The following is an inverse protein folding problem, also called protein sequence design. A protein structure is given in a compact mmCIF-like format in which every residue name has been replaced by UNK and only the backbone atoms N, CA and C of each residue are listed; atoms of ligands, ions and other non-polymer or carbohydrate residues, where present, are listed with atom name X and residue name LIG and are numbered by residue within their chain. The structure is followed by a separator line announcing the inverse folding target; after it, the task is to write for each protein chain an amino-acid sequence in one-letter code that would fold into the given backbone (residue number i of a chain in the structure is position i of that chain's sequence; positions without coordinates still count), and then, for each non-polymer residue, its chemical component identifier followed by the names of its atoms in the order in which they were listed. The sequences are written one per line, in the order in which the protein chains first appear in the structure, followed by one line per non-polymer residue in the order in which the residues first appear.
data_IF_541826735966
#
_entry.id   IF_541826735966
#
_cell.length_a   1.000
_cell.length_b   1.000
_cell.length_c   1.000
_cell.angle_alpha   90.00
_cell.angle_beta   90.00
_cell.angle_gamma   90.00
#
_symmetry.space_group_name_H-M   'P 1'
#
loop_
_entity.id
_entity.type
_entity.pdbx_description
1 polymer ?
#
# COMPACT_ATOMS: atom_id res chain seq x y z
N UNK A 1 14.30 -5.21 -2.01
CA UNK A 1 15.01 -4.48 -2.64
C UNK A 1 14.49 -3.13 -3.24
N UNK A 2 14.05 -3.51 -4.41
CA UNK A 2 13.84 -2.31 -5.36
C UNK A 2 13.54 -0.69 -4.19
N UNK A 3 12.11 -1.41 -3.53
CA UNK A 3 11.77 -0.20 -2.65
C UNK A 3 12.87 0.44 -1.30
N UNK A 4 13.56 -0.54 -0.98
CA UNK A 4 14.97 -0.16 -0.52
C UNK A 4 15.76 0.94 -0.86
N UNK A 5 16.31 0.72 -2.05
CA UNK A 5 17.20 1.32 -3.08
C UNK A 5 16.68 2.93 -3.34
N UNK A 6 15.00 2.26 -3.90
CA UNK A 6 14.77 3.84 -3.70
C UNK A 6 14.63 5.13 -2.91
N UNK A 7 14.39 4.24 -1.89
CA UNK A 7 14.06 4.53 -0.56
C UNK A 7 15.77 6.08 -0.26
N UNK A 8 17.05 4.93 -0.27
CA UNK A 8 18.41 5.52 -0.01
C UNK A 8 18.32 6.28 -1.24
N UNK A 9 18.08 6.37 -2.12
CA UNK A 9 18.43 7.07 -3.42
C UNK A 9 17.99 8.75 -3.40
N UNK A 10 17.10 8.75 -2.63
CA UNK A 10 16.26 10.39 -2.30
C UNK A 10 14.87 10.35 -3.22
N UNK A 11 14.90 8.75 -3.72
CA UNK A 11 13.00 8.93 -4.85
C UNK A 11 12.14 9.18 -3.75
N UNK A 12 11.87 8.82 -2.87
CA UNK A 12 11.35 9.26 -1.85
C UNK A 12 10.84 10.78 -1.62
N UNK A 13 11.89 10.94 -1.42
CA UNK A 13 11.94 12.93 -1.57
C UNK A 13 11.37 13.29 -2.81
N UNK A 14 11.41 13.01 -4.24
CA UNK A 14 10.80 13.13 -5.43
C UNK A 14 9.83 13.05 -5.28
N UNK A 15 9.20 11.66 -4.71
CA UNK A 15 7.89 11.76 -5.14
C UNK A 15 7.17 12.37 -4.19
N UNK A 16 7.37 13.13 -2.76
CA UNK A 16 7.28 14.17 -2.11
C UNK A 16 7.12 15.22 -2.69
N UNK A 17 7.89 15.68 -3.75
CA UNK A 17 8.06 16.95 -4.50
C UNK A 17 7.58 17.16 -5.22
N UNK A 18 7.38 16.28 -5.91
CA UNK A 18 6.08 15.93 -7.38
C UNK A 18 4.93 16.19 -6.43
N UNK A 19 4.40 15.52 -5.95
CA UNK A 19 3.16 16.20 -4.52
C UNK A 19 3.07 17.16 -4.10
N UNK A 20 4.09 18.13 -3.53
CA UNK A 20 3.84 19.17 -2.91
C UNK A 20 3.68 20.52 -4.37
N UNK A 21 4.63 19.63 -5.59
CA UNK A 21 4.63 20.67 -6.67
C UNK A 21 3.25 20.84 -7.52
N UNK A 22 2.55 19.72 -7.39
CA UNK A 22 1.31 19.63 -8.15
C UNK A 22 -0.29 19.84 -7.19
N UNK A 23 -0.11 19.52 -5.87
CA UNK A 23 -0.76 19.14 -4.62
C UNK A 23 -1.19 20.64 -4.06
N UNK A 24 0.21 21.12 -3.64
CA UNK A 24 0.40 22.46 -2.51
C UNK A 24 -0.86 23.50 -2.83
N UNK A 25 -0.92 23.77 -4.25
CA UNK A 25 -1.87 24.96 -4.24
C UNK A 25 -3.96 24.73 -4.42
N UNK A 26 -3.93 23.65 -4.02
CA UNK A 26 -5.52 23.43 -3.65
C UNK A 26 -5.36 23.44 -2.56
N UNK A 27 -7.16 23.64 -2.16
CA UNK A 27 -7.77 23.15 -0.69
C UNK A 27 -7.56 22.22 -0.43
N UNK A 28 -6.86 22.20 1.08
CA UNK A 28 -6.47 20.68 1.54
C UNK A 28 -5.39 20.17 1.32
N UNK A 29 -4.65 21.18 0.48
CA UNK A 29 -3.34 20.25 -0.55
C UNK A 29 -2.32 19.62 0.64
N UNK A 30 -2.28 19.64 1.66
CA UNK A 30 -0.90 18.66 2.66
C UNK A 30 -1.84 17.45 2.56
N UNK A 31 -3.20 17.26 2.56
CA UNK A 31 -3.83 15.82 2.57
C UNK A 31 -3.64 15.40 1.31
N UNK A 32 -3.85 16.03 0.07
CA UNK A 32 -3.42 15.38 -1.22
C UNK A 32 -2.24 15.05 -1.55
N UNK A 33 -1.00 16.06 -1.09
CA UNK A 33 -0.03 15.59 -1.16
C UNK A 33 0.25 14.40 -0.44
N UNK A 34 -0.39 13.99 0.80
CA UNK A 34 -0.63 12.62 1.00
C UNK A 34 -0.94 11.83 0.53
N UNK A 35 -1.80 11.89 -0.04
CA UNK A 35 -2.99 11.09 -1.19
C UNK A 35 -1.76 10.26 -2.02
N UNK A 36 -1.38 11.31 -2.83
CA UNK A 36 -0.45 11.47 -4.07
C UNK A 36 0.87 10.39 -3.99
N UNK A 37 1.63 11.32 -3.17
CA UNK A 37 3.08 10.42 -2.23
C UNK A 37 2.74 9.13 -2.02
N UNK A 38 2.12 8.85 -1.70
CA UNK A 38 1.61 7.43 -0.79
C UNK A 38 1.06 6.28 -2.10
N UNK A 39 0.56 6.93 -2.87
CA UNK A 39 0.31 6.18 -4.05
C UNK A 39 1.24 6.31 -4.67
N UNK A 40 2.28 6.87 -5.37
CA UNK A 40 3.12 6.72 -5.87
C UNK A 40 4.15 5.76 -5.29
N UNK A 41 4.33 6.22 -3.74
CA UNK A 41 5.81 5.15 -3.57
C UNK A 41 4.85 4.03 -3.24
N UNK A 42 3.65 3.81 -2.36
CA UNK A 42 3.10 2.72 -2.14
C UNK A 42 2.96 1.54 -3.53
N UNK A 43 2.66 2.20 -4.64
CA UNK A 43 2.79 0.86 -5.58
C UNK A 43 4.05 0.44 -5.67
N UNK A 44 5.04 0.59 -5.17
CA UNK A 44 6.36 0.35 -5.44
C UNK A 44 6.74 -0.38 -4.16
N UNK A 45 6.46 0.19 -3.17
CA UNK A 45 6.81 -0.38 -2.03
C UNK A 45 6.10 -1.65 -1.41
N UNK A 46 4.98 -1.44 -1.81
CA UNK A 46 3.86 -2.60 -1.11
C UNK A 46 3.58 -3.05 0.23
N UNK A 47 4.06 -2.09 0.63
CA UNK A 47 3.70 -2.13 2.33
C UNK A 47 3.91 -0.44 3.11
N UNK A 48 2.74 -0.92 3.64
CA UNK A 48 1.86 0.20 4.80
C UNK A 48 3.13 1.11 5.29
N UNK A 49 3.90 0.14 6.08
CA UNK A 49 4.46 0.61 7.33
C UNK A 49 5.69 1.71 6.65
N UNK A 50 6.05 0.92 5.61
CA UNK A 50 7.74 1.28 4.56
C UNK A 50 6.95 2.60 4.19
N UNK A 51 5.73 2.69 3.74
CA UNK A 51 5.11 3.91 3.24
C UNK A 51 4.69 5.36 4.03
N UNK A 52 5.09 4.57 5.13
CA UNK A 52 4.76 5.75 6.07
C UNK A 52 5.62 6.14 6.85
N UNK A 53 6.63 5.58 6.56
CA UNK A 53 7.99 6.25 6.98
C UNK A 53 8.55 6.87 5.76
N UNK A 54 8.34 6.50 4.39
CA UNK A 54 8.87 7.27 3.72
C UNK A 54 8.69 9.10 3.44
N UNK A 55 7.12 8.58 3.50
CA UNK A 55 6.14 9.83 2.90
C UNK A 55 5.76 10.87 4.19
N UNK A 56 5.24 9.51 5.56
CA UNK A 56 4.26 10.31 6.51
C UNK A 56 5.56 11.06 7.50
N UNK A 57 6.99 11.11 6.94
CA UNK A 57 7.96 11.66 7.81
C UNK A 57 7.67 13.29 7.80
N UNK A 58 7.21 13.66 6.25
CA UNK A 58 7.20 14.66 5.54
C UNK A 58 6.12 15.27 5.74
N UNK A 59 4.56 14.43 5.41
CA UNK A 59 3.40 14.90 5.13
C UNK A 59 2.85 15.10 6.53
N UNK A 60 2.60 13.99 7.63
CA UNK A 60 2.19 14.40 8.40
C UNK A 60 2.46 15.88 9.67
N UNK A 61 3.59 16.31 9.68
CA UNK A 61 3.94 17.43 10.09
C UNK A 61 3.68 18.72 9.17
N UNK A 62 3.14 18.70 7.79
CA UNK A 62 3.10 19.19 7.13
C UNK A 62 1.29 19.26 7.01
N UNK A 63 0.53 18.56 7.61
CA UNK A 63 -1.14 18.58 7.62
C UNK A 63 -0.88 19.20 8.81
N UNK A 64 -0.13 18.52 9.89
CA UNK A 64 0.04 19.77 11.07
C UNK A 64 -0.06 20.88 11.17
N UNK A 65 1.00 21.42 10.17
CA UNK A 65 1.46 23.06 10.33
C UNK A 65 0.41 23.34 9.36
N UNK A 66 -0.80 22.67 8.57
CA UNK A 66 -1.50 23.70 8.01
C UNK A 66 -3.04 23.27 8.49
N UNK A 67 -3.49 23.19 9.82
CA UNK A 67 -4.48 22.82 11.08
C UNK A 67 -4.64 21.57 10.90
N UNK A 68 -4.43 20.58 10.20
CA UNK A 68 -4.99 18.97 10.55
C UNK A 68 -4.80 18.95 12.27
N UNK A 69 -5.93 17.96 12.92
CA UNK A 69 -5.37 17.53 14.18
C UNK A 69 -4.70 16.57 13.77
N UNK A 70 -3.81 15.92 15.33
CA UNK A 70 -2.91 15.02 15.41
C UNK A 70 -3.31 13.51 14.37
N UNK A 71 -4.37 13.07 14.96
CA UNK A 71 -4.75 12.12 14.59
C UNK A 71 -5.75 11.84 13.73
N UNK A 72 -5.84 12.91 12.65
CA UNK A 72 -6.23 12.64 11.43
C UNK A 72 -5.67 13.22 10.35
N UNK A 73 -4.32 13.82 10.67
CA UNK A 73 -3.16 13.80 9.72
C UNK A 73 -2.19 12.47 9.86
N UNK A 74 -2.20 11.22 10.87
CA UNK A 74 -2.02 10.31 10.72
C UNK A 74 -3.17 9.56 10.05
N UNK A 75 -3.94 9.64 9.99
CA UNK A 75 -5.08 8.63 9.78
C UNK A 75 -5.33 9.19 7.85
N UNK A 76 -4.92 10.20 7.65
CA UNK A 76 -5.59 10.33 6.07
C UNK A 76 -4.10 9.76 5.77
N UNK A 77 -2.48 10.05 6.54
CA UNK A 77 -0.93 9.42 5.73
C UNK A 77 -1.69 7.47 6.14
N UNK A 78 -2.12 7.04 6.95
CA UNK A 78 -2.29 5.80 7.12
C UNK A 78 -3.04 5.15 5.99
N UNK A 79 -4.36 5.67 5.58
CA UNK A 79 -5.12 5.09 4.34
C UNK A 79 -4.52 5.47 3.74
N UNK A 80 -3.72 6.11 3.28
CA UNK A 80 -3.72 6.41 1.68
C UNK A 80 -2.26 5.47 1.64
N UNK A 81 -1.37 5.33 2.75
CA UNK A 81 -0.51 4.25 2.65
C UNK A 81 -1.30 3.05 2.58
N UNK A 82 -2.02 2.46 3.16
CA UNK A 82 -2.96 1.40 3.08
C UNK A 82 -3.27 0.92 1.54
N UNK A 83 -3.79 1.94 0.74
CA UNK A 83 -3.75 2.19 -0.58
C UNK A 83 -3.14 1.42 -1.78
N UNK A 84 -1.65 2.00 -1.07
CA UNK A 84 -0.84 1.94 -1.92
C UNK A 84 -0.53 0.44 -2.33
N UNK A 85 -0.75 -0.17 -1.46
CA UNK A 85 -0.84 -2.40 -1.64
C UNK A 85 -1.53 -2.73 -2.79
N UNK A 86 -2.51 -1.67 -2.82
CA UNK A 86 -3.51 -1.61 -4.06
C UNK A 86 -3.34 -1.40 -5.42
N UNK A 87 -2.71 -0.69 -5.49
CA UNK A 87 -1.92 -0.02 -6.47
C UNK A 87 -0.86 -0.58 -6.95
N UNK A 88 -1.41 -0.84 -8.60
CA UNK A 88 -0.66 -0.59 -9.66
C UNK A 88 0.90 -0.05 -10.15
N UNK A 89 1.96 -0.46 -10.42
CA UNK A 89 2.37 -1.77 -10.87
C UNK A 89 3.67 -2.87 -10.21
N UNK A 90 3.49 -2.51 -8.34
CA UNK A 90 4.16 -4.03 -7.82
C UNK A 90 2.78 -4.20 -7.12
N UNK A 91 2.09 -3.28 -6.87
CA UNK A 91 1.24 -3.80 -5.62
C UNK A 91 1.56 -5.04 -4.34
N UNK A 92 2.96 -4.59 -4.29
CA UNK A 92 3.77 -5.68 -3.19
C UNK A 92 3.64 -7.14 -3.61
N UNK A 93 4.32 -8.09 -2.80
CA UNK A 93 4.57 -9.47 -3.10
C UNK A 93 2.69 -10.27 -3.35
N UNK A 94 1.65 -10.13 -2.85
CA UNK A 94 0.68 -10.45 -2.71
C UNK A 94 0.08 -10.29 -4.03
N UNK A 95 0.32 -9.40 -4.92
CA UNK A 95 -0.28 -9.90 -6.48
C UNK A 95 0.45 -10.89 -7.30
N UNK A 96 2.17 -10.88 -6.70
CA UNK A 96 2.37 -12.43 -7.33
C UNK A 96 1.59 -13.51 -6.72
N UNK A 97 1.44 -13.93 -5.50
CA UNK A 97 1.10 -14.74 -4.94
C UNK A 97 0.06 -15.19 -5.34
N UNK A 98 -0.98 -14.13 -5.73
CA UNK A 98 -2.07 -14.23 -6.30
C UNK A 98 -2.47 -14.60 -7.82
N UNK A 99 -0.98 -14.23 -8.98
CA UNK A 99 -0.94 -14.50 -9.84
C UNK A 99 -0.71 -16.17 -9.74
N UNK A 100 0.05 -16.43 -9.16
CA UNK A 100 0.78 -18.20 -8.48
C UNK A 100 -0.73 -18.81 -8.62
N UNK A 101 -1.50 -18.14 -7.37
CA UNK A 101 -2.57 -19.24 -7.05
C UNK A 101 -3.49 -19.34 -7.58
N UNK A 102 -3.75 -18.59 -8.90
CA UNK A 102 -4.66 -18.57 -9.69
C UNK A 102 -4.54 -19.25 -10.97
N UNK A 103 -3.01 -19.38 -10.95
CA UNK A 103 -2.43 -19.38 -12.42
C UNK A 103 -2.84 -18.96 -13.29
N UNK A 104 -2.73 -17.65 -12.91
CA UNK A 104 -2.79 -16.47 -14.24
C UNK A 104 -1.92 -15.75 -14.53
N UNK A 105 -1.36 -14.82 -15.61
CA UNK A 105 -0.66 -13.72 -15.77
C UNK A 105 -0.62 -12.95 -14.85
N UNK A 106 0.48 -12.19 -14.11
CA UNK A 106 0.43 -10.77 -13.37
C UNK A 106 -0.22 -9.92 -13.82
N UNK A 107 0.48 -9.69 -15.39
CA UNK A 107 -0.24 -8.71 -15.96
C UNK A 107 -2.37 -8.71 -16.07
N UNK A 108 -2.55 -9.99 -15.55
CA UNK A 108 -4.20 -9.98 -16.06
C UNK A 108 -4.72 -9.31 -14.16
N UNK A 109 -3.71 -9.83 -13.25
CA UNK A 109 -3.71 -9.14 -11.82
C UNK A 109 -3.89 -7.65 -11.81
N UNK A 110 -2.71 -6.98 -12.17
CA UNK A 110 -2.43 -5.28 -12.21
C UNK A 110 -3.67 -4.64 -12.92
N UNK A 111 -4.20 -5.22 -14.01
CA UNK A 111 -5.31 -4.82 -15.08
C UNK A 111 -6.33 -5.13 -13.67
N UNK A 112 -6.65 -5.45 -13.42
CA UNK A 112 -8.25 -5.83 -12.19
C UNK A 112 -8.04 -5.30 -11.40
N UNK A 113 -6.74 -5.22 -10.41
CA UNK A 113 -6.33 -3.91 -9.66
C UNK A 113 -6.28 -2.36 -9.74
N UNK A 114 -6.08 -2.15 -11.35
CA UNK A 114 -6.20 -0.88 -11.60
C UNK A 114 -7.62 -0.19 -11.38
N UNK A 115 -8.40 -0.30 -11.69
CA UNK A 115 -9.96 -0.01 -11.51
C UNK A 115 -10.53 0.23 -9.98
N UNK A 116 -10.31 -0.61 -9.30
CA UNK A 116 -10.80 -0.67 -8.17
C UNK A 116 -9.42 0.27 -7.12
N UNK A 117 -8.16 0.51 -7.89
CA UNK A 117 -7.20 1.36 -7.08
C UNK A 117 -7.02 2.98 -7.26
N UNK A 118 -7.87 3.03 -8.99
CA UNK A 118 -8.21 4.34 -9.06
C UNK A 118 -9.46 4.92 -8.47
N UNK A 119 -10.75 3.97 -8.08
CA UNK A 119 -11.29 4.73 -7.69
C UNK A 119 -11.65 4.57 -5.66
N UNK A 120 -10.62 3.98 -5.29
CA UNK A 120 -10.13 4.12 -3.77
C UNK A 120 -9.12 5.37 -3.49
N UNK A 121 -8.48 5.68 -4.68
CA UNK A 121 -7.59 6.91 -4.43
C UNK A 121 -8.67 8.22 -4.78
N UNK A 122 -9.47 8.02 -6.00
CA UNK A 122 -10.14 9.24 -6.33
C UNK A 122 -11.27 9.65 -5.09
N UNK A 123 -11.68 8.24 -4.21
CA UNK A 123 -12.14 8.75 -2.68
C UNK A 123 -11.65 9.15 -1.90
N UNK A 124 -10.57 8.71 -1.60
CA UNK A 124 -9.38 9.55 -0.86
C UNK A 124 -9.27 10.89 -0.93
N UNK A 125 -9.32 11.01 -2.22
CA UNK A 125 -8.65 12.40 -2.66
C UNK A 125 -9.79 13.81 -2.47
N UNK A 126 -11.61 13.27 -2.70
CA UNK A 126 -12.80 13.70 -2.03
C UNK A 126 -12.90 13.52 -1.09
N UNK A 127 -12.43 13.03 -0.09
CA UNK A 127 -12.41 12.68 1.25
C UNK A 127 -11.30 13.88 2.10
N UNK A 128 -10.12 14.07 1.08
CA UNK A 128 -9.51 14.63 2.18
C UNK A 128 -9.77 16.54 1.40
N UNK A 129 -10.61 16.71 0.25
CA UNK A 129 -10.56 17.76 0.07
C UNK A 129 -11.77 18.34 1.28
N UNK A 130 -13.31 17.40 1.07
CA UNK A 130 -14.50 17.96 1.88
C UNK A 130 -13.92 18.03 3.48
N UNK A 131 -12.80 17.18 4.04
CA UNK A 131 -12.60 17.24 5.50
C UNK A 131 -11.69 18.63 5.38
N UNK A 132 -10.79 18.73 4.26
CA UNK A 132 -10.59 20.41 4.94
C UNK A 132 -11.10 21.60 4.16
N UNK A 133 -12.35 21.04 4.21
CA UNK A 133 -13.53 22.29 3.67
C UNK A 133 -14.20 21.96 5.32
N UNK A 134 -14.43 21.04 5.77
CA UNK A 134 -14.91 20.74 7.16
C UNK A 134 -14.27 22.05 8.41
N UNK A 135 -13.02 21.62 8.09
CA UNK A 135 -12.09 22.15 8.90
C UNK A 135 -11.60 23.53 8.62
N UNK A 136 -11.82 24.17 7.31
CA UNK A 136 -11.44 25.57 7.38
C UNK A 136 -9.93 25.57 6.74
N UNK A 137 -8.94 23.92 6.05
CA UNK A 137 -8.00 24.18 5.99
C UNK A 137 -7.26 24.74 4.36
N UNK A 138 -6.36 25.78 4.52
CA UNK A 138 -6.19 26.68 3.29
C UNK A 138 -4.96 25.84 2.92
N UNK A 139 -4.61 26.39 1.07
CA UNK A 139 -3.58 25.59 0.40
C UNK A 139 -2.47 25.85 1.70
N UNK A 140 -1.51 24.97 0.80
CA UNK A 140 0.40 25.13 1.62
C UNK A 140 0.43 26.45 1.03
N UNK A 141 1.57 26.89 2.06
CA UNK A 141 2.34 28.15 2.02
C UNK A 141 3.06 28.42 0.72
N UNK A 142 3.51 29.33 -0.01
CA UNK A 142 3.89 29.45 -1.55
C UNK A 142 4.99 29.15 -1.46
N UNK A 143 5.86 29.45 -0.95
CA UNK A 143 7.52 29.59 0.06
C UNK A 143 7.68 27.92 -0.12
N UNK A 144 6.77 27.03 0.42
CA UNK A 144 7.24 25.37 0.54
C UNK A 144 6.48 24.51 -0.34
N UNK A 145 5.86 25.72 -1.58
CA UNK A 145 5.77 24.53 -2.83
C UNK A 145 6.65 24.43 -4.12
N UNK A 146 7.75 23.45 -4.28
CA UNK A 146 8.55 23.40 -5.02
C UNK A 146 8.37 23.71 -7.04
N UNK A 147 9.18 24.48 -7.95
CA UNK A 147 8.95 24.93 -9.16
C UNK A 147 8.71 23.36 -9.96
N UNK A 148 7.62 23.06 -10.40
CA UNK A 148 7.65 21.25 -10.87
C UNK A 148 8.40 21.31 -11.74
N UNK A 149 8.64 22.33 -12.46
CA UNK A 149 10.54 22.26 -13.63
C UNK A 149 10.94 21.68 -13.29
N UNK A 150 11.62 22.48 -12.04
CA UNK A 150 13.03 22.26 -11.28
C UNK A 150 13.24 20.89 -10.62
N UNK A 151 11.79 20.11 -9.94
CA UNK A 151 11.54 19.05 -9.80
C UNK A 151 11.85 17.56 -10.87
N UNK A 152 11.13 18.05 -11.56
CA UNK A 152 11.55 17.20 -12.56
C UNK A 152 12.90 17.21 -13.39
N UNK A 153 13.11 18.20 -13.77
CA UNK A 153 14.42 18.25 -14.16
C UNK A 153 15.62 17.89 -12.92
N UNK A 154 15.62 17.43 -12.31
CA UNK A 154 16.38 16.95 -11.32
C UNK A 154 16.30 15.58 -10.88
N UNK A 155 14.74 14.98 -11.00
CA UNK A 155 14.55 13.80 -10.43
C UNK A 155 13.63 12.95 -11.35
N UNK A 156 13.61 13.53 -13.23
CA UNK A 156 13.69 12.14 -14.14
C UNK A 156 14.40 11.29 -13.81
N UNK A 157 15.25 10.96 -13.33
CA UNK A 157 16.40 9.66 -13.22
C UNK A 157 15.54 8.63 -12.43
N UNK A 158 14.79 8.94 -11.65
CA UNK A 158 13.28 8.24 -10.54
C UNK A 158 12.34 7.53 -11.68
N UNK A 159 12.17 8.39 -12.82
CA UNK A 159 10.89 7.84 -13.99
C UNK A 159 11.82 6.59 -14.28
N UNK A 160 12.92 6.50 -15.01
CA UNK A 160 13.60 5.17 -15.43
C UNK A 160 13.42 4.45 -15.26
N UNK A 161 13.79 3.67 -13.69
CA UNK A 161 13.22 2.42 -13.33
C UNK A 161 12.22 1.79 -13.10
N UNK A 162 10.99 2.96 -13.38
CA UNK A 162 9.69 2.83 -12.96
C UNK A 162 9.11 2.25 -14.92
N UNK A 163 9.97 2.58 -16.06
CA UNK A 163 9.55 2.82 -17.26
C UNK A 163 10.75 1.13 -17.52
N UNK A 164 11.54 1.30 -17.18
CA UNK A 164 12.21 -0.48 -17.06
C UNK A 164 11.19 -1.24 -16.31
N UNK A 165 10.53 -1.18 -15.32
CA UNK A 165 9.54 -2.61 -14.99
C UNK A 165 8.31 -2.80 -15.56
N UNK A 166 8.09 -1.26 -15.87
CA UNK A 166 6.63 -1.31 -16.76
C UNK A 166 6.74 -2.45 -18.12
N UNK A 167 7.99 -1.84 -18.63
CA UNK A 167 8.26 -2.48 -20.08
C UNK A 167 8.63 -3.99 -19.96
N UNK A 168 9.61 -3.98 -19.20
CA UNK A 168 10.26 -6.01 -18.91
C UNK A 168 8.68 -6.56 -18.25
N UNK A 169 7.79 -6.24 -17.39
CA UNK A 169 6.62 -6.78 -17.32
C UNK A 169 5.60 -6.88 -18.45
N UNK A 170 5.49 -6.08 -19.23
CA UNK A 170 4.14 -5.93 -19.87
C UNK A 170 4.91 -6.50 -21.58
N UNK A 171 6.22 -5.52 -22.17
CA UNK A 171 6.72 -5.59 -23.41
C UNK A 171 7.56 -6.87 -23.25
N UNK A 172 8.30 -7.16 -22.13
CA UNK A 172 9.04 -8.58 -22.39
C UNK A 172 8.48 -9.83 -21.93
N UNK A 173 6.95 -9.26 -21.09
CA UNK A 173 6.47 -10.69 -20.46
C UNK A 173 7.81 -11.37 -18.86
N UNK A 174 8.56 -10.75 -19.04
CA UNK A 174 9.48 -11.13 -17.71
C UNK A 174 8.20 -11.30 -16.57
N UNK A 175 8.78 -12.38 -15.43
CA UNK A 175 8.67 -12.75 -14.53
C UNK A 175 8.74 -11.62 -13.84
N UNK A 176 7.93 -11.10 -12.65
CA UNK A 176 7.79 -9.68 -12.20
C UNK A 176 9.14 -9.80 -10.84
N UNK A 177 9.43 -10.49 -10.47
CA UNK A 177 10.33 -10.78 -9.29
C UNK A 177 11.81 -10.47 -10.70
N UNK A 178 12.07 -10.94 -11.88
CA UNK A 178 12.80 -10.39 -12.75
C UNK A 178 13.08 -8.63 -13.25
N UNK A 179 11.70 -8.57 -13.60
CA UNK A 179 11.36 -6.84 -13.54
C UNK A 179 11.71 -6.29 -12.84
N UNK A 180 11.25 -6.49 -11.26
CA UNK A 180 12.07 -5.76 -10.15
C UNK A 180 13.43 -5.43 -9.87
N UNK A 181 14.35 -6.94 -9.95
CA UNK A 181 15.64 -6.57 -10.30
C UNK A 181 16.37 -5.98 -11.20
N UNK A 182 15.59 -6.09 -12.47
CA UNK A 182 15.85 -4.89 -13.54
C UNK A 182 16.01 -3.48 -13.06
N UNK A 183 14.59 -3.14 -12.45
CA UNK A 183 14.20 -1.61 -12.12
C UNK A 183 15.33 -1.30 -11.17
N UNK A 184 15.71 -2.46 -9.79
CA UNK A 184 16.35 -2.34 -8.92
C UNK A 184 17.99 -1.72 -9.49
N UNK A 185 18.15 -2.52 -10.22
CA UNK A 185 19.58 -2.23 -10.65
C UNK A 185 19.95 -0.56 -11.38
N UNK A 186 18.43 -0.06 -12.16
CA UNK A 186 18.68 0.92 -12.84
C UNK A 186 18.90 1.81 -11.83
N UNK A 187 18.19 1.82 -10.31
CA UNK A 187 17.99 2.64 -9.59
C UNK A 187 19.33 2.74 -9.27
N UNK A 188 20.24 1.48 -9.08
CA UNK A 188 21.67 1.65 -8.12
C UNK A 188 22.70 2.46 -9.19
N UNK A 189 22.45 2.12 -10.24
CA UNK A 189 23.73 2.30 -11.37
C UNK A 189 23.41 3.97 -11.52
N UNK A 190 22.37 4.26 -11.79
CA UNK A 190 21.45 5.96 -11.54
C UNK A 190 21.92 6.96 -10.40
N UNK A 191 21.81 6.13 -9.46
CA UNK A 191 22.18 6.08 -7.97
C UNK A 191 23.56 6.67 -7.97
N UNK A 192 24.42 5.95 -8.24
CA UNK A 192 25.95 5.83 -8.12
C UNK A 192 26.32 6.70 -9.02
N UNK A 193 25.78 6.88 -10.46
CA UNK A 193 26.45 7.58 -11.53
C UNK A 193 25.95 8.78 -11.24
N UNK A 194 24.84 9.01 -11.37
CA UNK A 194 24.50 10.43 -11.71
C UNK A 194 23.99 11.35 -9.98
N UNK A 195 23.68 10.84 -9.16
CA UNK A 195 22.96 10.80 -7.73
C UNK A 195 21.80 11.52 -8.00
N UNK A 196 21.30 12.16 -6.95
CA UNK A 196 19.75 12.81 -6.69
C UNK A 196 20.43 13.91 -5.97
N UNK A 197 20.24 15.35 -6.25
CA UNK A 197 20.25 16.51 -5.68
C UNK A 197 22.03 16.70 -5.10
N UNK A 198 23.26 16.13 -6.64
CA UNK A 198 24.72 16.64 -5.99
C UNK A 198 24.55 15.31 -5.08
N UNK A 199 24.08 14.57 -4.53
CA UNK A 199 24.72 13.14 -3.23
C UNK A 199 24.66 11.84 -4.23
N UNK A 200 25.48 11.22 -4.54
CA UNK A 200 25.96 10.19 -5.46
C UNK A 200 25.18 9.22 -4.14
N UNK A 201 24.83 8.12 -4.59
CA UNK A 201 24.87 6.73 -3.97
C UNK A 201 26.32 6.56 -3.03
N UNK A 202 26.48 5.80 -2.47
CA UNK A 202 28.05 4.79 -2.30
C UNK A 202 27.73 3.76 -2.36
N UNK A 203 28.55 3.16 -3.15
CA UNK A 203 28.66 1.73 -3.22
C UNK A 203 28.36 1.03 -2.07
N UNK A 204 28.37 1.19 -0.95
CA UNK A 204 28.00 0.65 0.67
C UNK A 204 26.96 0.66 0.70
N UNK A 205 26.17 1.34 0.22
CA UNK A 205 24.31 1.55 0.30
C UNK A 205 23.45 0.27 -0.15
N UNK A 206 24.39 -0.65 -1.32
CA UNK A 206 23.69 -1.70 -2.29
C UNK A 206 23.90 -3.04 -0.92
N UNK A 207 24.92 -2.77 -0.50
CA UNK A 207 24.98 -3.77 0.81
C UNK A 207 24.12 -3.47 1.82
N UNK A 208 23.80 -2.19 2.61
CA UNK A 208 23.00 -1.92 3.95
C UNK A 208 21.55 -2.12 2.97
N UNK A 209 21.44 -2.01 1.74
CA UNK A 209 20.50 -2.04 0.99
C UNK A 209 20.00 -3.82 1.16
N UNK A 210 20.44 -4.54 0.89
CA UNK A 210 20.68 -5.48 0.88
C UNK A 210 20.18 -6.20 2.37
N UNK A 211 20.92 -5.92 3.37
CA UNK A 211 21.22 -6.20 4.91
C UNK A 211 19.67 -5.85 5.31
N UNK A 212 19.21 -4.69 5.17
CA UNK A 212 17.84 -4.21 5.51
C UNK A 212 16.85 -4.91 4.97
N UNK A 213 16.50 -5.20 3.40
CA UNK A 213 15.79 -6.25 2.36
C UNK A 213 15.69 -7.58 3.36
N UNK A 214 17.30 -8.00 3.93
CA UNK A 214 17.19 -9.17 4.97
C UNK A 214 16.45 -9.31 6.01
N UNK A 215 16.38 -8.31 6.20
CA UNK A 215 15.82 -8.12 7.96
C UNK A 215 14.23 -8.14 7.69
N UNK A 216 13.95 -7.00 6.47
CA UNK A 216 12.13 -7.04 6.31
C UNK A 216 12.24 -8.71 6.05
N UNK A 217 12.52 -9.28 5.19
CA UNK A 217 12.39 -10.60 4.36
C UNK A 217 12.49 -11.77 5.50
N UNK A 218 13.18 -11.74 6.45
CA UNK A 218 12.65 -12.40 7.76
C UNK A 218 11.79 -12.10 8.42
N UNK A 219 11.40 -11.14 8.87
CA UNK A 219 10.36 -10.76 9.47
C UNK A 219 8.73 -10.91 8.83
N UNK A 220 8.93 -11.17 7.28
CA UNK A 220 7.89 -11.68 6.84
C UNK A 220 7.77 -13.37 6.48
N UNK A 221 8.83 -14.05 6.78
CA UNK A 221 9.24 -14.99 6.98
C UNK A 221 8.24 -15.52 8.28
N UNK A 222 9.00 -15.33 9.61
CA UNK A 222 9.05 -15.39 10.75
C UNK A 222 7.09 -15.08 10.57
N UNK A 223 6.98 -14.09 10.23
CA UNK A 223 5.46 -14.20 10.71
C UNK A 223 4.30 -14.87 9.74
N UNK A 224 4.85 -14.82 8.74
CA UNK A 224 3.95 -15.98 7.61
C UNK A 224 4.02 -17.47 8.30
N UNK A 225 5.37 -18.05 8.97
CA UNK A 225 5.33 -19.31 9.24
C UNK A 225 4.29 -19.55 10.74
N UNK A 226 4.15 -18.22 11.56
CA UNK A 226 2.84 -18.50 12.58
C UNK A 226 1.96 -18.38 11.73
N UNK A 227 1.53 -17.23 10.79
CA UNK A 227 0.09 -17.47 9.99
C UNK A 227 0.06 -18.74 9.77
N UNK A 228 0.56 -19.27 8.85
CA UNK A 228 0.73 -20.98 8.23
C UNK A 228 0.60 -22.15 9.47
N UNK A 229 0.87 -21.58 10.87
CA UNK A 229 0.60 -22.51 12.32
C UNK A 229 -0.78 -22.35 12.30
N UNK A 230 -1.70 -21.39 12.29
CA UNK A 230 -2.71 -20.58 12.86
C UNK A 230 -3.70 -21.67 11.16
N UNK A 231 -3.31 -21.29 10.20
CA UNK A 231 -4.00 -21.91 8.93
C UNK A 231 -4.38 -23.67 9.32
N UNK A 232 -2.89 -24.48 9.68
CA UNK A 232 -2.71 -25.93 9.66
C UNK A 232 -3.52 -25.88 10.82
N UNK A 233 -3.56 -25.21 12.00
CA UNK A 233 -4.62 -25.82 12.82
C UNK A 233 -6.07 -25.88 12.71
N UNK A 234 -6.63 -24.75 11.82
CA UNK A 234 -8.21 -23.97 11.18
C UNK A 234 -8.11 -25.34 10.53
N UNK A 235 -7.40 -25.73 9.58
CA UNK A 235 -7.50 -27.09 8.95
C UNK A 235 -7.60 -28.28 9.55
N UNK A 236 -6.69 -28.56 10.48
CA UNK A 236 -6.65 -30.17 10.72
C UNK A 236 -8.30 -30.28 11.79
N UNK A 237 -9.37 -28.77 12.40
CA UNK A 237 -9.90 -28.92 13.25
C UNK A 237 -11.02 -28.98 12.49
N UNK A 238 -11.25 -28.79 10.91
CA UNK A 238 -12.19 -28.50 10.06
C UNK A 238 -12.97 -26.99 10.28
N UNK A 239 -12.08 -26.41 11.18
CA UNK A 239 -12.73 -24.99 11.46
C UNK A 239 -12.66 -24.28 10.26
N UNK A 240 -11.69 -24.42 9.17
CA UNK A 240 -11.87 -23.17 7.89
C UNK A 240 -12.76 -24.19 7.28
N UNK A 241 -13.39 -25.73 6.85
CA UNK A 241 -13.98 -25.97 6.03
C UNK A 241 -15.68 -25.74 6.39
N UNK A 242 -15.67 -25.63 7.83
CA UNK A 242 -17.16 -25.21 8.62
C UNK A 242 -17.32 -23.67 8.60
N UNK A 243 -16.01 -22.58 8.40
CA UNK A 243 -16.47 -21.23 7.84
C UNK A 243 -17.05 -21.46 6.56
N UNK A 244 -16.24 -21.82 5.52
CA UNK A 244 -16.75 -21.79 4.15
C UNK A 244 -17.83 -22.50 4.28
N UNK A 245 -18.37 -23.62 4.66
CA UNK A 245 -19.58 -24.27 4.59
C UNK A 245 -20.90 -23.52 5.25
N UNK A 246 -20.40 -22.53 6.05
CA UNK A 246 -21.27 -21.55 6.68
C UNK A 246 -21.17 -20.42 5.26
N UNK A 247 -20.52 -19.43 5.25
CA UNK A 247 -20.59 -18.97 4.13
C UNK A 247 -21.24 -19.05 2.74
N UNK A 248 -20.82 -20.46 2.15
CA UNK A 248 -21.82 -21.14 1.26
C UNK A 248 -23.09 -21.10 1.40
N UNK A 249 -23.73 -22.10 2.44
CA UNK A 249 -25.09 -22.32 3.02
C UNK A 249 -25.96 -20.60 3.07
N UNK A 250 -25.41 -19.70 3.53
CA UNK A 250 -25.57 -18.27 3.74
C UNK A 250 -25.36 -17.25 2.27
N UNK A 251 -24.48 -17.27 1.57
CA UNK A 251 -24.73 -16.85 0.37
C UNK A 251 -26.01 -17.74 -0.82
N UNK A 252 -26.26 -18.89 -0.31
CA UNK A 252 -26.92 -19.77 -1.45
C UNK A 252 -28.35 -19.11 -1.06
N UNK A 253 -28.62 -18.14 -0.40
CA UNK A 253 -29.95 -17.56 0.27
C UNK A 253 -30.06 -16.13 -0.27
N UNK A 254 -28.74 -15.68 0.20
CA UNK A 254 -28.04 -14.21 0.02
C UNK A 254 -26.82 -13.55 -0.25
N UNK A 255 -26.59 -13.59 -1.50
CA UNK A 255 -25.09 -13.05 -1.80
C UNK A 255 -24.65 -11.68 -1.27
N UNK A 256 -25.83 -10.44 -1.21
CA UNK A 256 -25.18 -9.44 -0.24
C UNK A 256 -24.79 -10.01 1.29
N UNK A 257 -25.80 -10.99 1.23
CA UNK A 257 -25.34 -10.87 2.77
C UNK A 257 -23.99 -11.96 3.05
N UNK A 258 -23.90 -12.66 2.37
CA UNK A 258 -22.28 -13.32 2.18
C UNK A 258 -21.35 -12.27 2.13
N UNK A 259 -21.02 -11.37 1.33
CA UNK A 259 -20.01 -10.18 0.55
C UNK A 259 -20.01 -9.26 2.08
N UNK A 260 -21.35 -9.48 3.41
CA UNK A 260 -20.95 -8.24 4.00
C UNK A 260 -20.65 -8.95 4.85
N UNK A 261 -20.77 -10.42 5.31
CA UNK A 261 -20.33 -11.32 6.30
C UNK A 261 -18.86 -11.81 6.06
N UNK A 262 -18.68 -11.85 4.43
CA UNK A 262 -17.28 -12.40 4.35
C UNK A 262 -16.32 -10.85 4.26
N UNK A 263 -16.47 -9.74 4.02
CA UNK A 263 -16.22 -8.20 4.58
C UNK A 263 -15.40 -8.69 6.10
N UNK A 264 -16.54 -8.70 7.09
CA UNK A 264 -16.48 -8.64 8.29
C UNK A 264 -15.45 -9.41 8.64
N UNK A 265 -15.21 -11.01 8.29
CA UNK A 265 -14.32 -11.75 8.42
C UNK A 265 -13.22 -11.44 7.67
N UNK A 266 -13.06 -10.73 6.53
CA UNK A 266 -11.47 -10.21 5.96
C UNK A 266 -10.81 -9.24 7.24
N UNK A 267 -11.65 -8.20 7.11
CA UNK A 267 -11.41 -7.26 8.35
C UNK A 267 -10.56 -8.03 9.29
N UNK A 268 -11.76 -8.92 10.00
CA UNK A 268 -11.18 -9.04 11.49
C UNK A 268 -10.23 -10.26 11.51
N UNK A 269 -9.92 -10.97 10.33
CA UNK A 269 -8.68 -12.23 10.54
C UNK A 269 -8.05 -11.52 10.11
N UNK A 270 -7.83 -10.33 9.19
CA UNK A 270 -6.76 -9.43 8.58
C UNK A 270 -5.68 -8.64 10.14
N UNK A 271 -6.57 -8.94 11.36
CA UNK A 271 -5.99 -8.11 12.06
C UNK A 271 -4.65 -8.58 12.81
N UNK A 272 -3.49 -7.55 12.45
CA UNK A 272 -2.70 -8.33 13.28
C UNK A 272 -1.05 -8.95 12.49
N UNK A 273 -1.61 -9.37 11.17
CA UNK A 273 -0.63 -10.15 10.15
C UNK A 273 -0.15 -9.17 9.11
N UNK A 274 1.06 -9.55 8.65
CA UNK A 274 1.30 -8.58 7.43
C UNK A 274 0.59 -8.86 6.37
N UNK A 275 0.69 -8.26 5.16
CA UNK A 275 -0.36 -8.47 4.36
C UNK A 275 -0.26 -9.76 3.15
N UNK A 276 0.77 -10.19 3.10
CA UNK A 276 1.02 -11.89 2.56
C UNK A 276 0.16 -13.12 3.46
N UNK A 277 0.76 -13.13 4.68
CA UNK A 277 -0.03 -13.78 5.83
C UNK A 277 -2.00 -13.98 5.87
N UNK A 278 -2.29 -12.41 5.79
CA UNK A 278 -3.63 -12.07 5.61
C UNK A 278 -4.29 -12.73 4.75
N UNK A 279 -3.38 -12.58 3.05
CA UNK A 279 -4.50 -13.38 1.76
C UNK A 279 -3.74 -14.21 2.11
N UNK A 280 -3.15 -15.46 2.26
CA UNK A 280 -3.10 -16.76 2.59
C UNK A 280 -3.75 -17.59 3.35
N UNK A 281 -3.90 -16.99 4.21
CA UNK A 281 -5.38 -16.96 5.45
C UNK A 281 -6.94 -16.77 4.41
N UNK A 282 -6.95 -15.85 3.90
CA UNK A 282 -8.56 -15.59 3.52
C UNK A 282 -8.59 -16.15 2.43
N UNK A 283 -7.72 -16.29 1.42
CA UNK A 283 -7.87 -17.06 0.38
C UNK A 283 -7.85 -18.69 0.24
N UNK A 284 -7.68 -19.47 1.54
CA UNK A 284 -8.15 -20.67 2.14
C UNK A 284 -9.40 -20.54 2.69
N UNK A 285 -9.94 -19.62 3.19
CA UNK A 285 -10.63 -19.82 4.10
C UNK A 285 -11.77 -18.93 3.17
N UNK A 286 -12.09 -17.91 3.10
CA UNK A 286 -12.98 -17.35 2.29
C UNK A 286 -13.44 -17.31 0.82
N UNK A 287 -12.52 -16.87 0.35
CA UNK A 287 -12.18 -16.96 -1.37
C UNK A 287 -12.73 -18.72 -1.98
N UNK A 288 -12.54 -19.26 -1.37
CA UNK A 288 -13.74 -21.33 -2.07
C UNK A 288 -14.92 -20.62 -2.04
N UNK A 289 -15.29 -20.03 -1.09
CA UNK A 289 -16.76 -20.32 -0.23
C UNK A 289 -17.51 -18.62 -1.46
N UNK A 290 -16.70 -17.45 -2.10
CA UNK A 290 -17.12 -16.70 -3.21
C UNK A 290 -17.55 -17.45 -4.42
N UNK A 291 -16.46 -18.25 -4.97
CA UNK A 291 -16.14 -19.23 -5.69
C UNK A 291 -17.03 -20.03 -6.19
N UNK A 292 -17.31 -21.03 -5.24
CA UNK A 292 -18.55 -21.58 -5.13
C UNK A 292 -19.69 -21.22 -5.39
N UNK A 293 -19.65 -20.05 -5.28
CA UNK A 293 -21.35 -19.35 -5.68
C UNK A 293 -21.00 -18.70 -6.85
N UNK A 294 -20.46 -18.89 -7.62
CA UNK A 294 -20.26 -18.39 -9.09
C UNK A 294 -19.73 -16.98 -9.06
N UNK A 295 -19.12 -16.39 -8.13
CA UNK A 295 -18.10 -15.40 -8.31
C UNK A 295 -16.34 -15.70 -8.67
N UNK A 296 -16.04 -15.02 -9.70
CA UNK A 296 -15.29 -15.55 -10.38
C UNK A 296 -14.19 -14.92 -9.37
N UNK A 297 -12.91 -16.03 -9.26
CA UNK A 297 -11.57 -16.49 -8.93
C UNK A 297 -10.88 -15.09 -8.54
N UNK A 298 -10.32 -14.28 -9.56
CA UNK A 298 -10.31 -13.39 -9.65
C UNK A 298 -10.62 -12.34 -8.76
N UNK A 299 -12.32 -12.26 -8.93
CA UNK A 299 -12.75 -10.75 -8.42
C UNK A 299 -12.46 -11.49 -6.73
N UNK A 300 -12.90 -13.02 -6.44
CA UNK A 300 -13.12 -13.36 -5.55
C UNK A 300 -11.90 -12.84 -4.61
N UNK A 301 -10.56 -13.18 -5.21
CA UNK A 301 -9.09 -12.92 -4.90
C UNK A 301 -8.71 -11.34 -4.60
N UNK A 302 -9.29 -10.50 -5.01
CA UNK A 302 -9.13 -9.24 -5.09
C UNK A 302 -10.01 -8.53 -4.45
N UNK A 303 -11.41 -9.06 -3.84
CA UNK A 303 -12.33 -8.92 -2.91
C UNK A 303 -11.68 -9.22 -1.59
N UNK A 304 -11.12 -9.83 -1.60
CA UNK A 304 -10.74 -10.42 0.05
C UNK A 304 -9.58 -9.84 0.27
N UNK A 305 -8.35 -9.26 -0.84
CA UNK A 305 -7.21 -8.73 -0.76
C UNK A 305 -7.18 -7.33 -0.24
N UNK A 306 -8.63 -6.66 -1.60
CA UNK A 306 -8.84 -5.20 -0.86
C UNK A 306 -9.36 -5.39 0.79
N UNK A 307 -10.86 -5.90 0.92
CA UNK A 307 -10.81 -6.43 2.58
C UNK A 307 -10.19 -6.59 3.93
N UNK A 308 -9.35 -7.44 3.24
CA UNK A 308 -7.74 -7.36 3.72
C UNK A 308 -7.02 -6.80 4.19
N UNK A 309 -6.58 -5.77 3.62
CA UNK A 309 -6.18 -4.41 3.48
C UNK A 309 -6.67 -3.37 4.65
N UNK A 310 -7.63 -3.28 4.49
CA UNK A 310 -8.81 -2.76 4.95
C UNK A 310 -8.91 -2.46 7.15
N UNK A 311 -7.52 -4.44 7.18
CA UNK A 311 -7.55 -3.98 8.48
C UNK A 311 -6.57 -3.71 8.96
N UNK A 312 -5.63 -2.86 8.04
CA UNK A 312 -4.50 -2.09 8.53
C UNK A 312 -4.90 -0.53 9.33
N UNK A 313 -5.71 0.13 9.22
CA UNK A 313 -6.77 1.27 8.87
C UNK A 313 -7.59 0.71 10.32
N UNK A 314 -8.26 -0.38 10.76
CA UNK A 314 -9.54 -1.05 11.18
C UNK A 314 -9.48 -1.15 12.64
N UNK A 315 -9.99 -0.07 13.82
CA UNK A 315 -9.71 -0.97 14.83
C UNK A 315 -10.35 -2.38 15.62
N UNK A 316 -9.61 -3.29 16.31
CA UNK A 316 -8.83 -2.38 17.14
C UNK A 316 -6.92 -2.40 17.05
N UNK A 317 -6.97 -3.29 15.85
CA UNK A 317 -5.68 -3.64 15.84
C UNK A 317 -5.07 -2.61 14.61
N UNK A 318 -5.67 -1.82 13.81
CA UNK A 318 -4.90 -1.17 12.56
C UNK A 318 -3.92 -0.65 12.65
N UNK A 319 -2.77 -1.40 12.59
CA UNK A 319 -1.33 -1.42 12.87
C UNK A 319 -1.32 -0.23 11.95
N UNK A 320 -1.34 0.24 10.95
CA UNK A 320 -0.92 0.91 9.62
C UNK A 320 -1.43 2.46 10.95
N UNK A 321 -2.47 2.33 11.17
CA UNK A 321 -2.67 3.33 11.82
C UNK A 321 -2.69 4.06 12.79
N UNK A 322 -1.88 2.78 13.66
CA UNK A 322 -1.25 2.96 15.31
C UNK A 322 0.31 3.65 15.05
N UNK A 323 0.68 2.84 13.70
CA UNK A 323 1.94 3.47 13.08
C UNK A 323 2.38 4.95 12.77
N UNK A 324 1.19 5.42 12.05
CA UNK A 324 1.57 6.77 12.05
C UNK A 324 0.84 7.40 12.97
N UNK A 325 0.20 6.80 13.88
CA UNK A 325 -0.19 7.76 15.21
C UNK A 325 0.96 8.30 16.03
N UNK A 326 1.97 6.97 16.24
CA UNK A 326 3.08 7.07 16.56
C UNK A 326 4.30 8.61 15.98
N UNK A 327 3.74 8.95 14.66
CA UNK A 327 4.68 9.69 13.48
C UNK A 327 3.78 10.93 14.46
N UNK A 328 2.89 11.31 14.43
CA UNK A 328 1.84 12.30 14.69
C UNK A 328 1.74 12.60 16.39
N UNK A 329 2.40 11.50 17.20
CA UNK A 329 2.04 12.24 18.70
C UNK A 329 0.32 11.70 18.61
N UNK A 330 -0.02 11.49 18.45
CA UNK A 330 -1.48 11.07 18.26
C UNK A 330 -2.41 9.83 19.19
N UNK A 331 -3.44 9.53 19.29
CA UNK A 331 -3.67 8.44 20.76
C UNK A 331 -4.01 7.58 19.46
N UNK A 332 -3.50 6.07 19.58
CA UNK A 332 -3.60 5.38 18.08
C UNK A 332 -5.16 4.89 17.96
N UNK A 333 -6.36 4.48 19.28
CA UNK A 333 -7.48 4.17 18.62
C UNK A 333 -7.94 5.32 18.00
N UNK A 334 -7.78 6.51 18.92
CA UNK A 334 -8.76 7.89 17.65
C UNK A 334 -7.98 7.88 16.56
N UNK A 335 -6.79 7.51 16.30
CA UNK A 335 -6.43 7.49 14.73
C UNK A 335 -7.22 6.49 13.79
N UNK A 336 -7.39 5.57 14.74
CA UNK A 336 -7.64 4.30 13.79
C UNK A 336 -9.24 4.06 13.89
N UNK A 337 -10.21 5.45 14.21
CA UNK A 337 -11.52 5.41 14.09
C UNK A 337 -11.35 6.66 13.10
N UNK A 338 -10.78 7.50 13.21
CA UNK A 338 -10.43 8.45 11.67
C UNK A 338 -10.31 7.95 10.93
N UNK A 339 -9.59 6.61 10.99
CA UNK A 339 -8.60 6.28 9.51
C UNK A 339 -10.31 5.71 9.11
N UNK A 340 -10.55 4.79 9.44
CA UNK A 340 -11.59 3.93 9.19
C UNK A 340 -12.70 4.90 8.54
N UNK A 341 -12.92 6.18 8.98
CA UNK A 341 -14.19 7.00 8.50
C UNK A 341 -13.43 7.63 7.58
N UNK A 342 -12.21 8.04 7.50
CA UNK A 342 -11.56 8.56 6.22
C UNK A 342 -11.56 7.55 4.77
N UNK A 343 -10.85 6.44 5.17
CA UNK A 343 -11.28 5.23 3.89
C UNK A 343 -12.22 4.83 3.78
#
# INVERSE_FOLDING_TARGET
LFGQLLLHSGGSNFFNDIALATMGRYRGGAAKISVVASGMFGSISGIVVSNILATGVVTIPLMKKTGYPPHLAAAVEATASTGGQLMPPVMGVVAFVMADFLQISYGAVVVAALVPSLLYYIALFIQADLEAARLGIRRVEESQIPRIWGVLATGWIFVLPFAVLIYTLFALNKEAEEAAMYAAGTVFVLGVVLGYRGRRMPLRTLWRSIVETGNATVDIIMISAAAGFIIGILQVTGLGSAVTNFLVKLGGTNIVALLVIAAFLCIVLGMGMPTLAVYAMLATLVAPSLVDLGITPLAAHMFILDLGMMSFVTPPVAIGAYFAASLAGAEPLKTGFAATRFG
#
